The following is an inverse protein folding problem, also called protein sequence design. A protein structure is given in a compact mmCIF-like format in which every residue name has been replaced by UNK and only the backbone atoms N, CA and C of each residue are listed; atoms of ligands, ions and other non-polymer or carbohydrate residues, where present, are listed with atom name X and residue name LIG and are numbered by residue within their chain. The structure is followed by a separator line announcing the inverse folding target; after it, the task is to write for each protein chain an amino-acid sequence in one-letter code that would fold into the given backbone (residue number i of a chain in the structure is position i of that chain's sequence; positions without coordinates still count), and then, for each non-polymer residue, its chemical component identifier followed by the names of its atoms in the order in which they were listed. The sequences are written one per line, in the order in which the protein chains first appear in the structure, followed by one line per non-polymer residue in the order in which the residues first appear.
data_IF_592692290053
#
_entry.id   IF_592692290053
#
_cell.length_a   1.000
_cell.length_b   1.000
_cell.length_c   1.000
_cell.angle_alpha   90.00
_cell.angle_beta   90.00
_cell.angle_gamma   90.00
#
_symmetry.space_group_name_H-M   'P 1'
#
loop_
_entity.id
_entity.type
_entity.pdbx_description
1 polymer ?
#
# COMPACT_ATOMS: atom_id res chain seq x y z
N UNK A 1 5.12 7.08 -5.19
CA UNK A 1 5.20 5.36 -4.90
C UNK A 1 5.48 4.96 -3.63
N UNK A 2 4.15 4.18 -3.18
CA UNK A 2 4.05 3.35 -2.03
C UNK A 2 4.47 2.34 -1.63
N UNK A 3 5.18 2.33 -0.74
CA UNK A 3 5.64 0.89 0.18
C UNK A 3 4.65 -0.01 0.68
N UNK A 4 4.74 -1.16 0.59
CA UNK A 4 3.71 -1.79 1.69
C UNK A 4 4.57 -3.01 2.01
N UNK A 5 3.82 -3.45 3.58
CA UNK A 5 4.89 -4.52 4.08
C UNK A 5 4.40 -4.21 5.19
N UNK A 6 4.13 -5.31 5.88
CA UNK A 6 3.91 -6.03 7.31
C UNK A 6 4.81 -6.25 8.12
N UNK A 7 4.30 -5.97 9.42
CA UNK A 7 5.21 -6.05 10.67
C UNK A 7 4.71 -6.79 11.78
N UNK A 8 5.76 -7.21 12.38
CA UNK A 8 5.03 -8.17 13.82
C UNK A 8 5.28 -7.55 14.58
N UNK A 9 3.82 -6.71 15.59
CA UNK A 9 4.33 -6.25 16.73
C UNK A 9 3.25 -4.73 16.90
N UNK A 10 3.21 -4.20 17.64
CA UNK A 10 2.28 -3.63 17.92
C UNK A 10 2.51 -1.96 17.31
N UNK A 11 3.57 -1.83 16.81
CA UNK A 11 4.58 -0.10 16.70
C UNK A 11 4.83 -0.45 14.90
N UNK A 12 4.19 0.23 14.09
CA UNK A 12 4.61 0.19 12.58
C UNK A 12 5.96 1.26 12.50
N UNK A 13 5.72 2.17 13.65
CA UNK A 13 7.39 3.16 13.83
C UNK A 13 8.24 2.78 13.57
N UNK A 14 8.54 1.88 14.63
CA UNK A 14 9.57 1.34 15.28
C UNK A 14 9.94 0.58 13.44
N UNK A 15 9.61 -0.03 12.74
CA UNK A 15 9.83 -0.19 11.32
C UNK A 15 10.54 1.04 10.43
N UNK A 16 9.60 2.10 10.54
CA UNK A 16 10.05 3.02 9.56
C UNK A 16 11.05 3.68 10.14
N UNK A 17 11.51 3.53 11.52
CA UNK A 17 12.68 4.42 12.39
C UNK A 17 13.99 3.40 11.41
N UNK A 18 13.84 1.72 11.88
CA UNK A 18 14.96 0.77 11.20
C UNK A 18 15.47 1.26 9.50
N UNK A 19 13.95 1.65 8.86
CA UNK A 19 14.59 1.41 7.33
C UNK A 19 15.16 2.98 7.15
N UNK A 20 14.83 4.32 8.14
CA UNK A 20 15.13 5.50 8.15
C UNK A 20 17.00 5.71 8.40
N UNK A 21 17.01 5.13 9.63
CA UNK A 21 18.30 4.95 10.20
C UNK A 21 19.49 4.12 9.15
N UNK A 22 18.46 3.13 8.33
CA UNK A 22 19.26 2.34 6.69
C UNK A 22 20.14 1.15 7.44
N UNK A 23 19.62 0.54 8.88
CA UNK A 23 20.10 -0.65 8.74
C UNK A 23 20.78 -1.84 7.64
N UNK A 24 19.36 -1.66 6.73
CA UNK A 24 19.85 -2.72 5.79
C UNK A 24 20.33 -2.06 4.48
N UNK A 25 21.19 -1.80 3.69
CA UNK A 25 21.70 -1.07 2.49
C UNK A 25 21.04 -1.67 1.61
N UNK A 26 20.54 -2.91 1.42
CA UNK A 26 19.46 -4.09 0.81
C UNK A 26 18.40 -3.67 0.83
N UNK A 27 17.81 -3.33 1.57
CA UNK A 27 16.44 -2.53 1.59
C UNK A 27 16.16 -1.49 0.53
N UNK A 28 14.96 -2.08 0.09
CA UNK A 28 14.05 -1.51 -1.53
C UNK A 28 13.98 0.49 -0.62
N UNK A 29 13.84 0.42 0.44
CA UNK A 29 13.23 2.20 1.54
C UNK A 29 15.08 2.40 1.59
N UNK A 30 16.35 1.97 1.23
CA UNK A 30 17.64 2.29 1.66
C UNK A 30 17.76 3.58 0.74
N UNK A 31 17.47 3.72 -0.21
CA UNK A 31 17.99 5.10 -1.24
C UNK A 31 16.48 5.72 -1.00
N UNK A 32 15.55 5.84 -0.38
CA UNK A 32 14.07 6.42 -0.80
C UNK A 32 14.07 6.96 0.63
N UNK A 33 14.97 6.85 1.68
CA UNK A 33 15.16 8.26 3.12
C UNK A 33 14.75 9.51 3.04
N UNK A 34 13.96 10.17 3.94
CA UNK A 34 13.22 9.27 5.17
C UNK A 34 11.98 8.54 4.29
N UNK A 35 11.44 8.01 5.00
CA UNK A 35 10.13 7.07 5.09
C UNK A 35 9.09 7.51 6.06
N UNK A 36 7.94 8.04 5.85
CA UNK A 36 6.81 8.07 6.62
C UNK A 36 5.81 7.02 6.57
N UNK A 37 5.04 7.11 7.72
CA UNK A 37 3.89 5.72 8.03
C UNK A 37 2.71 6.66 7.28
N UNK A 38 2.23 7.16 6.85
CA UNK A 38 1.07 7.43 6.07
C UNK A 38 -0.23 6.34 6.64
N UNK A 39 -0.28 5.13 6.86
CA UNK A 39 -1.24 4.29 7.18
C UNK A 39 -1.25 3.36 7.84
N UNK A 40 -1.57 2.60 8.56
CA UNK A 40 -1.28 1.07 9.41
C UNK A 40 -2.57 0.43 9.51
N UNK A 41 -3.05 -0.68 9.82
CA UNK A 41 -3.81 -0.94 10.26
C UNK A 41 -3.67 -2.31 11.43
N UNK A 42 -4.28 -2.58 12.15
CA UNK A 42 -4.07 -3.81 13.28
C UNK A 42 -4.80 -5.19 13.22
N UNK A 43 -4.36 -6.25 12.55
CA UNK A 43 -4.90 -7.29 12.29
C UNK A 43 -4.53 -8.43 13.96
N UNK A 44 -5.48 -9.04 14.66
CA UNK A 44 -5.07 -10.20 15.43
C UNK A 44 -4.16 -11.56 14.80
N UNK A 45 -4.71 -11.35 13.95
CA UNK A 45 -4.37 -12.73 12.85
C UNK A 45 -3.24 -12.57 11.93
N UNK A 46 -2.10 -13.14 11.78
CA UNK A 46 -1.01 -12.54 10.64
C UNK A 46 -1.59 -12.65 9.33
N UNK A 47 -2.49 -14.41 8.83
CA UNK A 47 -3.27 -14.68 7.59
C UNK A 47 -4.08 -13.07 6.96
N UNK A 48 -4.30 -12.58 8.20
CA UNK A 48 -5.35 -11.44 7.58
C UNK A 48 -4.31 -10.33 7.11
N UNK A 49 -3.32 -10.11 8.39
CA UNK A 49 -2.19 -9.17 7.88
C UNK A 49 -1.70 -8.87 6.26
N UNK A 50 -1.25 -10.89 5.74
CA UNK A 50 -0.88 -11.45 4.80
C UNK A 50 -1.79 -11.06 3.40
N UNK A 51 -3.25 -11.32 3.88
CA UNK A 51 -4.17 -11.48 2.75
C UNK A 51 -4.35 -9.46 2.42
N UNK A 52 -4.07 -8.60 3.23
CA UNK A 52 -4.56 -7.47 3.08
C UNK A 52 -2.95 -6.91 2.46
N UNK A 53 -2.02 -6.88 2.73
CA UNK A 53 -0.97 -6.40 2.01
C UNK A 53 -0.64 -7.10 0.58
N UNK A 54 -1.19 -8.45 0.34
CA UNK A 54 -1.52 -8.77 -1.01
C UNK A 54 -2.13 -8.05 -1.45
N UNK A 55 -3.32 -7.87 -1.15
CA UNK A 55 -4.49 -7.28 -1.29
C UNK A 55 -3.81 -5.71 -1.94
N UNK A 56 -3.55 -4.71 -1.27
CA UNK A 56 -3.06 -3.41 -1.03
C UNK A 56 -1.69 -3.45 -2.21
N UNK A 57 -0.99 -4.03 -2.19
CA UNK A 57 0.34 -4.20 -3.07
C UNK A 57 -0.37 -3.78 -4.57
N UNK A 58 -1.33 -4.73 -4.67
CA UNK A 58 -1.81 -5.01 -6.15
C UNK A 58 -2.78 -3.32 -6.90
N UNK A 59 -2.99 -2.61 -5.71
CA UNK A 59 -3.99 -1.64 -5.34
C UNK A 59 -3.37 -0.31 -6.34
N UNK A 60 -3.68 0.13 -7.51
CA UNK A 60 -3.80 1.75 -7.93
C UNK A 60 -3.06 2.97 -6.64
N UNK A 61 -2.54 3.34 -7.31
CA UNK A 61 -2.23 4.57 -6.52
C UNK A 61 -3.27 5.54 -5.68
N UNK A 62 -4.06 5.55 -6.65
CA UNK A 62 -5.57 6.15 -6.30
C UNK A 62 -6.21 5.53 -4.90
N UNK A 63 -6.28 4.25 -4.87
CA UNK A 63 -6.78 3.49 -3.87
C UNK A 63 -6.30 3.20 -2.60
N UNK A 64 -4.71 3.57 -3.21
CA UNK A 64 -3.94 3.69 -1.73
C UNK A 64 -3.76 5.05 -0.71
N UNK A 65 -4.15 6.14 -1.82
CA UNK A 65 -4.41 7.43 -1.33
C UNK A 65 -6.07 7.62 -0.50
N UNK A 66 -6.85 6.75 -1.08
CA UNK A 66 -8.09 7.11 -0.41
C UNK A 66 -8.21 6.51 0.42
N UNK A 67 -7.63 5.32 1.52
CA UNK A 67 -7.24 4.19 2.16
C UNK A 67 -6.52 5.50 3.48
N UNK A 68 -5.40 6.06 2.18
CA UNK A 68 -4.11 6.90 3.12
C UNK A 68 -5.31 8.10 4.25
N UNK A 69 -6.42 8.82 3.63
CA UNK A 69 -7.53 9.57 3.22
C UNK A 69 -8.38 9.26 4.45
N UNK A 70 -9.34 7.82 4.51
CA UNK A 70 -9.82 7.53 5.01
C UNK A 70 -11.45 7.70 4.51
N UNK A 71 -10.77 7.83 3.13
CA UNK A 71 -12.01 7.50 1.93
C UNK A 71 -12.43 6.26 1.69
N UNK A 72 -12.64 5.69 2.13
CA UNK A 72 -13.41 4.17 2.01
C UNK A 72 -14.51 4.04 1.22
N UNK A 73 -15.29 5.07 1.28
CA UNK A 73 -16.42 4.99 0.09
C UNK A 73 -15.95 5.22 -1.13
N UNK A 74 -14.97 5.69 -1.29
CA UNK A 74 -14.29 5.99 -2.89
C UNK A 74 -13.76 5.16 -3.32
N UNK A 75 -13.58 3.83 -2.64
CA UNK A 75 -13.02 2.20 -3.12
C UNK A 75 -13.84 1.69 -4.53
N UNK A 76 -15.09 1.69 -4.29
CA UNK A 76 -15.57 1.35 -5.43
C UNK A 76 -15.87 1.52 -6.58
N UNK A 77 -15.69 2.95 -6.37
CA UNK A 77 -15.36 3.87 -7.91
C UNK A 77 -14.16 4.19 -8.76
N UNK A 78 -13.27 3.83 -7.59
CA UNK A 78 -11.86 3.94 -8.15
C UNK A 78 -11.46 2.16 -8.77
N UNK A 79 -12.33 1.20 -8.11
CA UNK A 79 -12.13 -0.14 -8.78
C UNK A 79 -12.96 -0.39 -10.36
N UNK A 80 -13.71 0.56 -10.83
CA UNK A 80 -14.38 0.44 -11.71
C UNK A 80 -13.16 0.85 -13.01
N UNK A 81 -12.48 1.53 -12.62
CA UNK A 81 -11.48 2.25 -13.34
C UNK A 81 -10.31 1.58 -14.03
N UNK A 82 -10.58 0.82 -15.07
CA UNK A 82 -9.44 0.25 -16.22
C UNK A 82 -10.08 0.12 -17.59
N UNK A 83 -10.36 0.97 -18.56
CA UNK A 83 -10.51 0.74 -19.97
C UNK A 83 -11.78 0.02 -20.27
N UNK A 84 -12.93 0.89 -20.80
CA UNK A 84 -13.88 0.40 -22.13
C UNK A 84 -13.16 0.20 -23.17
N UNK A 85 -12.57 -1.28 -23.51
CA UNK A 85 -11.79 -0.75 -24.92
C UNK A 85 -12.65 -0.71 -25.58
N UNK A 86 -12.25 0.56 -26.67
CA UNK A 86 -13.29 0.85 -27.74
C UNK A 86 -13.61 -0.09 -28.61
N UNK A 87 -14.48 -1.17 -28.93
CA UNK A 87 -14.77 -1.96 -29.71
C UNK A 87 -14.77 -0.80 -31.41
N UNK A 88 -13.49 -1.38 -31.88
CA UNK A 88 -13.31 -1.12 -33.36
C UNK A 88 -14.13 -1.99 -33.81
N UNK A 89 -15.55 -1.22 -34.52
CA UNK A 89 -16.60 -2.03 -35.69
C UNK A 89 -16.28 -1.39 -36.62
N UNK A 90 -14.51 -1.93 -37.10
CA UNK A 90 -14.81 -2.08 -39.39
C UNK A 90 -16.21 -2.87 -39.42
N UNK A 91 -16.71 -1.88 -40.25
CA UNK A 91 -17.58 -2.41 -41.34
C UNK A 91 -16.95 -2.62 -42.53
#
# INVERSE_FOLDING_TARGET
MYYVGSHRGDDPQGRASEHNAGLDPRAFTYKRRPVEVVWAEHFDLIVDAIAAERRLKGWSRAKKEAVIRGDWEALPGLSRSRNPRPSTSSG
#
